data_IF_983175617388
#
_entry.id   IF_983175617388
#
_cell.length_a   1.000
_cell.length_b   1.000
_cell.length_c   1.000
_cell.angle_alpha   90.00
_cell.angle_beta   90.00
_cell.angle_gamma   90.00
#
_symmetry.space_group_name_H-M   'P 1'
#
loop_
_entity.id
_entity.type
_entity.pdbx_description
1 polymer ?
#
# COMPACT_ATOMS: atom_id res chain seq x y z
N UNK A 1 -13.09 12.73 -8.16
CA UNK A 1 -12.33 13.18 -7.40
C UNK A 1 -12.65 14.19 -6.06
N UNK A 2 -12.77 13.45 -4.76
CA UNK A 2 -13.13 14.38 -3.83
C UNK A 2 -12.33 15.55 -3.41
N UNK A 3 -12.99 16.82 -3.07
CA UNK A 3 -12.88 17.80 -2.99
C UNK A 3 -11.57 17.82 -1.78
N UNK A 4 -11.73 17.31 -1.23
CA UNK A 4 -10.57 17.30 -0.26
C UNK A 4 -9.02 16.85 -0.91
N UNK A 5 -9.27 15.37 -1.39
CA UNK A 5 -8.81 14.49 -1.70
C UNK A 5 -7.82 15.42 -2.66
N UNK A 6 -8.42 16.14 -3.72
CA UNK A 6 -7.84 17.26 -4.97
C UNK A 6 -6.91 17.94 -3.96
N UNK A 7 -7.51 18.79 -3.29
CA UNK A 7 -6.65 19.30 -2.13
C UNK A 7 -5.23 19.23 -1.89
N UNK A 8 -5.51 18.33 -1.13
CA UNK A 8 -4.25 17.55 -0.63
C UNK A 8 -3.38 17.06 -2.01
N UNK A 9 -3.70 16.15 -2.78
CA UNK A 9 -2.73 15.97 -3.95
C UNK A 9 -2.10 17.12 -4.74
N UNK A 10 -2.87 18.34 -5.02
CA UNK A 10 -2.33 19.73 -5.15
C UNK A 10 -1.13 20.08 -4.13
N UNK A 11 -1.75 19.93 -2.84
CA UNK A 11 -1.27 20.49 -1.99
C UNK A 11 0.41 19.89 -1.62
N UNK A 12 0.40 18.79 -1.78
CA UNK A 12 1.44 17.80 -1.18
C UNK A 12 2.64 17.48 -2.58
N UNK A 13 1.85 17.77 -3.64
CA UNK A 13 2.31 17.52 -4.95
C UNK A 13 2.30 16.30 -5.16
N UNK A 14 1.43 15.09 -5.00
CA UNK A 14 1.45 13.88 -5.34
C UNK A 14 0.88 13.77 -6.59
N UNK A 15 1.78 12.34 -7.03
CA UNK A 15 1.72 11.81 -8.48
C UNK A 15 0.82 10.99 -8.12
N UNK A 16 -0.03 9.98 -9.59
CA UNK A 16 -0.40 8.78 -9.49
C UNK A 16 0.91 8.13 -9.38
N UNK A 17 0.91 6.75 -8.55
CA UNK A 17 1.36 5.71 -8.56
C UNK A 17 1.04 4.11 -9.47
N UNK A 18 1.59 3.40 -9.70
CA UNK A 18 1.53 1.86 -10.74
C UNK A 18 0.18 0.98 -9.87
N UNK A 19 0.83 0.85 -8.91
CA UNK A 19 0.17 0.52 -8.00
C UNK A 19 -1.64 1.09 -7.77
N UNK A 20 -1.85 2.32 -7.85
CA UNK A 20 -3.23 2.54 -7.81
C UNK A 20 -2.81 4.02 -6.64
N UNK A 21 -3.69 5.35 -6.64
CA UNK A 21 -3.63 5.93 -5.80
C UNK A 21 -2.73 7.00 -6.18
N UNK A 22 -2.15 8.19 -5.30
CA UNK A 22 -0.91 9.28 -5.45
C UNK A 22 -0.39 9.23 -4.50
N UNK A 23 1.30 9.29 -4.38
CA UNK A 23 2.42 9.30 -4.01
C UNK A 23 3.11 10.27 -4.09
N UNK A 24 4.12 10.49 -2.52
CA UNK A 24 5.34 11.20 -3.23
C UNK A 24 6.47 10.67 -1.81
N UNK A 25 7.61 10.31 -2.58
CA UNK A 25 8.48 10.01 -1.69
C UNK A 25 8.86 11.64 -0.82
N UNK A 26 9.07 11.58 0.63
CA UNK A 26 9.14 13.07 1.12
C UNK A 26 10.68 12.56 2.19
N UNK A 27 11.11 11.54 2.05
CA UNK A 27 12.26 11.24 2.76
C UNK A 27 13.29 9.89 2.07
N UNK A 28 15.04 10.20 2.29
CA UNK A 28 15.43 8.94 2.31
C UNK A 28 16.73 9.31 2.91
N UNK A 29 16.69 8.28 3.32
CA UNK A 29 18.31 8.11 4.59
C UNK A 29 19.47 8.36 3.35
N UNK A 30 20.75 9.64 4.23
CA UNK A 30 21.70 9.51 3.20
C UNK A 30 22.71 8.30 3.42
N UNK A 31 22.50 7.58 4.33
CA UNK A 31 23.34 6.70 4.89
C UNK A 31 22.73 5.39 4.47
N UNK A 32 23.46 4.56 4.09
CA UNK A 32 22.96 3.35 2.93
C UNK A 32 23.31 1.95 3.93
N UNK A 33 22.51 0.55 4.02
CA UNK A 33 23.08 -0.78 4.06
C UNK A 33 23.10 -1.54 2.74
N UNK A 34 23.80 -2.53 3.39
CA UNK A 34 23.87 -3.95 2.14
C UNK A 34 22.55 -4.30 2.36
N UNK A 35 22.01 -4.79 1.36
CA UNK A 35 20.79 -6.11 1.58
C UNK A 35 20.68 -6.45 0.19
N UNK A 36 21.05 -7.27 0.02
CA UNK A 36 20.57 -8.32 -0.87
C UNK A 36 21.67 -8.52 -1.70
N UNK A 37 22.75 -7.91 -1.16
CA UNK A 37 24.07 -7.68 -2.07
C UNK A 37 24.03 -6.56 -2.85
N UNK A 38 23.87 -5.15 -2.50
CA UNK A 38 22.90 -4.06 -2.90
C UNK A 38 22.76 -3.23 -1.98
N UNK A 39 23.36 -1.80 -2.26
CA UNK A 39 23.28 -0.89 -1.25
C UNK A 39 21.06 0.00 -1.16
N UNK A 40 21.20 -0.17 -0.22
CA UNK A 40 19.44 0.05 0.35
C UNK A 40 19.77 1.62 0.94
N UNK A 41 19.01 2.25 1.34
CA UNK A 41 19.22 3.74 2.28
C UNK A 41 18.64 2.71 3.40
N UNK A 42 18.82 3.10 4.21
CA UNK A 42 18.31 3.03 5.95
C UNK A 42 16.66 2.57 6.19
N UNK A 43 16.21 3.82 5.30
CA UNK A 43 14.62 3.88 5.18
C UNK A 43 14.51 4.71 3.96
N UNK A 44 13.19 4.57 3.47
CA UNK A 44 12.53 5.50 3.07
C UNK A 44 10.80 6.20 3.39
N UNK A 45 10.42 7.62 3.15
CA UNK A 45 9.13 7.54 3.78
C UNK A 45 8.61 8.42 2.69
N UNK A 46 7.29 8.37 2.64
CA UNK A 46 6.29 8.72 1.93
C UNK A 46 5.06 9.40 2.14
N UNK A 47 4.54 10.12 1.26
CA UNK A 47 2.88 10.27 1.50
C UNK A 47 2.45 9.27 0.88
N UNK A 48 0.89 8.63 0.64
CA UNK A 48 -0.02 8.20 -0.05
C UNK A 48 -1.41 8.40 0.34
N UNK A 49 -2.13 8.42 -1.04
CA UNK A 49 -3.27 8.91 -0.60
C UNK A 49 -4.26 7.84 -1.92
N UNK A 50 -5.10 7.37 -1.12
CA UNK A 50 -5.83 6.60 -1.99
C UNK A 50 -7.51 7.24 -1.89
N UNK A 51 -8.03 7.29 -3.22
CA UNK A 51 -9.72 7.52 -2.83
C UNK A 51 -10.30 6.53 -3.39
N UNK A 52 -11.82 6.34 -2.80
CA UNK A 52 -12.27 5.04 -2.78
C UNK A 52 -13.06 4.31 -4.14
N UNK A 53 -13.04 4.94 -5.36
CA UNK A 53 -12.93 4.57 -6.66
C UNK A 53 -11.59 3.53 -7.54
N UNK A 54 -10.66 3.76 -6.56
CA UNK A 54 -9.41 2.81 -6.95
C UNK A 54 -9.16 2.34 -5.84
N UNK A 55 -8.15 1.29 -5.95
CA UNK A 55 -7.44 0.49 -4.31
C UNK A 55 -5.86 0.62 -5.18
N UNK A 56 -4.96 0.18 -3.72
CA UNK A 56 -4.15 -0.29 -3.92
C UNK A 56 -3.65 -1.56 -4.54
N UNK A 57 -3.22 -2.23 -5.49
CA UNK A 57 -3.06 -3.34 -5.99
C UNK A 57 -2.31 -4.22 -5.08
N UNK A 58 -2.70 -5.62 -5.25
CA UNK A 58 -2.02 -6.68 -4.61
C UNK A 58 -0.28 -6.52 -4.77
N UNK A 59 0.64 -6.08 -3.85
CA UNK A 59 1.91 -6.18 -3.99
C UNK A 59 2.84 -6.43 -2.75
N UNK A 60 3.71 -7.19 -3.29
CA UNK A 60 4.90 -7.25 -1.99
C UNK A 60 6.42 -6.64 -2.09
N UNK A 61 7.01 -6.26 -1.19
CA UNK A 61 8.09 -5.12 -0.76
C UNK A 61 9.34 -6.93 -0.06
N UNK A 62 10.80 -6.53 -0.71
CA UNK A 62 11.64 -7.14 0.35
C UNK A 62 11.62 -6.96 1.74
N UNK A 63 11.09 -5.73 2.03
CA UNK A 63 11.72 -5.49 3.52
C UNK A 63 10.26 -4.93 3.81
N UNK A 64 10.00 -4.57 5.40
CA UNK A 64 8.83 -4.56 5.78
C UNK A 64 8.07 -2.92 5.98
N UNK A 65 7.17 -2.91 5.43
CA UNK A 65 6.19 -1.65 5.59
C UNK A 65 5.77 -1.18 6.18
N UNK A 66 5.36 -0.10 7.04
CA UNK A 66 4.53 0.62 7.80
C UNK A 66 3.87 1.63 7.63
N UNK A 67 2.47 1.78 7.22
CA UNK A 67 1.25 2.31 7.34
C UNK A 67 1.24 3.54 8.19
N UNK A 68 1.55 4.41 7.94
CA UNK A 68 0.67 5.47 9.11
C UNK A 68 -0.60 6.18 9.18
N UNK A 69 -2.06 6.46 9.48
CA UNK A 69 -2.84 7.06 9.33
C UNK A 69 -2.90 8.56 9.90
N UNK A 70 -2.89 9.29 8.62
CA UNK A 70 -2.94 10.91 8.69
C UNK A 70 -4.32 11.13 8.90
N UNK A 71 -5.55 11.79 7.68
CA UNK A 71 -6.48 11.42 7.78
C UNK A 71 -7.32 10.91 6.44
N UNK A 72 -8.90 11.52 6.93
CA UNK A 72 -10.46 10.63 5.71
C UNK A 72 -10.93 9.94 6.07
N UNK A 73 -11.24 8.53 5.35
CA UNK A 73 -11.53 7.38 5.91
C UNK A 73 -11.11 6.53 6.47
N UNK A 74 -11.80 5.66 7.14
CA UNK A 74 -10.74 4.37 7.57
C UNK A 74 -10.39 3.71 6.10
N UNK A 75 -8.90 3.05 6.39
CA UNK A 75 -8.35 2.29 5.41
C UNK A 75 -8.72 1.13 5.71
N UNK A 76 -8.81 -0.29 4.56
CA UNK A 76 -8.67 -1.80 5.34
C UNK A 76 -7.34 -1.82 4.45
N UNK A 77 -6.11 -2.48 4.93
CA UNK A 77 -5.32 -3.23 4.51
C UNK A 77 -5.31 -4.73 4.60
N UNK A 78 -5.35 -5.08 3.68
CA UNK A 78 -5.51 -6.87 3.50
C UNK A 78 -4.19 -7.27 3.16
N UNK A 79 -3.82 -8.20 3.84
CA UNK A 79 -2.54 -9.03 3.65
C UNK A 79 -2.49 -9.87 3.87
N UNK A 80 -2.00 -11.00 2.71
CA UNK A 80 -2.04 -12.84 2.61
C UNK A 80 -0.80 -13.31 2.66
N UNK A 81 0.03 -14.00 4.15
CA UNK A 81 0.91 -14.23 4.89
C UNK A 81 1.47 -15.43 3.76
N UNK A 82 2.96 -15.93 4.49
CA UNK A 82 3.30 -16.81 3.66
C UNK A 82 2.05 -18.08 3.33
N UNK A 83 1.66 -18.38 4.80
CA UNK A 83 1.20 -19.99 4.85
C UNK A 83 -0.59 -19.53 3.94
N UNK A 84 -0.79 -18.43 3.44
CA UNK A 84 -2.36 -18.08 2.92
C UNK A 84 -3.07 -17.58 3.77
N UNK A 85 -2.85 -17.29 4.84
CA UNK A 85 -3.79 -16.95 5.66
C UNK A 85 -3.95 -15.20 5.60
N UNK A 86 -5.05 -14.81 5.32
CA UNK A 86 -5.67 -13.30 5.24
C UNK A 86 -5.89 -12.73 6.50
N UNK A 87 -5.03 -11.44 6.98
CA UNK A 87 -5.54 -10.68 8.15
C UNK A 87 -5.98 -9.73 7.51
N UNK A 88 -6.62 -8.63 7.63
CA UNK A 88 -7.37 -7.42 7.43
C UNK A 88 -7.23 -6.87 8.47
N UNK A 89 -6.47 -5.61 8.45
CA UNK A 89 -6.21 -4.36 9.50
C UNK A 89 -7.22 -3.07 8.74
N UNK A 90 -7.83 -2.86 9.75
CA UNK A 90 -8.85 -1.18 9.92
C UNK A 90 -7.80 -0.04 10.54
N UNK A 91 -6.80 0.35 9.59
CA UNK A 91 -5.81 1.22 9.25
C UNK A 91 -7.11 3.07 9.58
N UNK A 92 -6.76 3.78 10.99
CA UNK A 92 -7.61 4.74 10.85
C UNK A 92 -7.63 5.38 12.38
N UNK A 93 -8.71 6.06 12.31
CA UNK A 93 -8.34 6.98 13.83
C UNK A 93 -9.36 6.30 15.03
N UNK A 94 -8.05 5.53 15.54
CA UNK A 94 -8.09 4.78 16.73
C UNK A 94 -9.18 5.53 18.24
N UNK A 95 -9.80 6.59 17.89
CA UNK A 95 -11.24 7.36 18.92
C UNK A 95 -12.23 6.57 18.32
N UNK A 96 -12.48 5.74 16.60
CA UNK A 96 -13.70 6.14 16.56
C UNK A 96 -14.25 4.18 16.69
N UNK A 97 -13.22 3.62 16.93
CA UNK A 97 -13.64 1.91 17.43
C UNK A 97 -12.20 1.45 17.92
N UNK A 98 -12.50 1.04 19.20
CA UNK A 98 -11.43 -0.45 19.41
C UNK A 98 -10.57 -1.09 18.68
N UNK A 99 -11.24 -1.53 17.41
CA UNK A 99 -10.38 -2.59 15.99
C UNK A 99 -9.79 -1.46 15.17
N UNK A 100 -9.79 0.06 15.57
CA UNK A 100 -9.15 0.26 14.38
C UNK A 100 -7.93 0.78 14.97
N UNK A 101 -6.96 0.50 14.07
CA UNK A 101 -5.41 0.63 14.40
C UNK A 101 -4.76 2.20 14.03
N UNK A 102 -3.95 3.04 14.50
CA UNK A 102 -3.34 4.16 13.27
C UNK A 102 -2.11 3.91 12.91
N UNK A 103 -1.50 2.20 13.13
CA UNK A 103 -0.46 2.10 12.45
C UNK A 103 -0.88 0.88 11.95
N UNK A 104 0.06 0.14 10.58
CA UNK A 104 -0.06 -1.29 10.22
C UNK A 104 1.38 -1.79 9.88
N UNK A 105 1.79 -2.65 10.48
CA UNK A 105 2.81 -2.86 9.77
C UNK A 105 2.47 -4.24 9.01
N UNK A 106 3.70 -4.32 7.45
CA UNK A 106 3.55 -5.20 6.66
C UNK A 106 4.58 -5.74 7.00
N UNK A 107 5.04 -7.14 6.95
CA UNK A 107 6.38 -7.73 7.45
C UNK A 107 6.84 -8.26 5.38
N UNK A 108 8.40 -8.32 5.39
CA UNK A 108 8.26 -8.20 4.10
C UNK A 108 7.71 -9.93 3.67
N UNK A 109 8.37 -10.03 2.04
CA UNK A 109 7.61 -10.87 1.16
C UNK A 109 5.85 -11.41 1.83
N UNK A 110 5.20 -10.55 2.64
CA UNK A 110 3.22 -10.29 2.21
C UNK A 110 3.35 -9.77 1.07
N UNK A 111 1.75 -10.39 0.69
CA UNK A 111 1.19 -9.85 0.10
C UNK A 111 0.50 -8.91 0.48
N UNK A 112 -0.07 -7.70 -0.17
CA UNK A 112 -0.92 -6.68 0.40
C UNK A 112 -1.47 -5.84 -0.28
N UNK A 113 -2.44 -5.72 -0.07
CA UNK A 113 -3.51 -4.64 -0.86
C UNK A 113 -4.25 -3.75 0.61
N UNK A 114 -4.41 -2.39 -0.24
CA UNK A 114 -5.66 -1.77 0.53
C UNK A 114 -6.63 -0.99 -0.34
N UNK A 115 -7.84 -0.57 0.41
CA UNK A 115 -8.95 0.14 -0.08
C UNK A 115 -9.44 1.06 0.76
N UNK A 116 -10.07 2.00 0.47
CA UNK A 116 -10.92 2.63 1.08
C UNK A 116 -12.54 2.40 1.91
N UNK A 117 -12.72 2.14 2.97
CA UNK A 117 -14.04 1.60 3.43
C UNK A 117 -14.91 2.18 3.08
N UNK A 118 -15.17 3.51 3.13
CA UNK A 118 -16.30 4.29 2.78
C UNK A 118 -16.05 4.80 1.18
N UNK A 119 -17.42 4.61 0.78
CA UNK A 119 -17.95 5.56 -0.52
C UNK A 119 -17.18 7.13 -0.80
N UNK A 120 -17.25 7.36 -2.01
CA UNK A 120 -16.75 9.15 -2.58
C UNK A 120 -15.79 9.95 -1.35
N UNK A 121 -14.77 8.77 -0.66
CA UNK A 121 -14.13 9.53 0.55
C UNK A 121 -12.60 8.71 0.27
N UNK A 122 -11.89 9.01 0.55
CA UNK A 122 -10.41 8.73 0.50
C UNK A 122 -9.81 8.25 2.02
N UNK A 123 -8.09 8.45 1.93
CA UNK A 123 -7.29 7.91 3.24
C UNK A 123 -5.87 8.42 2.47
N UNK A 124 -5.00 9.00 3.52
CA UNK A 124 -4.34 10.31 3.53
C UNK A 124 -3.25 9.09 4.56
N UNK A 125 -1.90 8.31 4.20
CA UNK A 125 -1.40 7.38 5.20
C UNK A 125 -0.07 7.91 4.68
N UNK A 126 1.44 7.99 5.63
CA UNK A 126 2.37 7.79 5.73
C UNK A 126 3.02 6.36 5.21
N UNK A 127 3.84 6.15 4.51
CA UNK A 127 4.55 4.85 4.32
C UNK A 127 5.96 4.86 5.21
N UNK A 128 6.08 4.24 5.50
CA UNK A 128 7.97 3.64 5.91
C UNK A 128 8.50 2.61 5.51
N UNK A 129 10.02 2.30 4.73
CA UNK A 129 10.21 0.88 4.56
C UNK A 129 11.41 1.28 4.71
N UNK A 130 11.77 0.05 5.45
CA UNK A 130 13.60 -0.19 5.91
C UNK A 130 13.49 -1.94 6.14
N UNK A 131 14.95 -2.03 5.53
CA UNK A 131 15.82 -1.13 4.33
C UNK A 131 14.98 -0.54 3.66
N UNK A 132 15.21 0.43 2.89
CA UNK A 132 14.24 1.52 2.16
C UNK A 132 14.36 1.50 0.44
N UNK A 133 12.72 1.78 0.33
CA UNK A 133 12.34 1.31 -1.04
C UNK A 133 13.09 1.34 -2.16
N UNK A 134 12.89 0.50 -2.89
CA UNK A 134 13.72 0.48 -4.35
C UNK A 134 12.81 -0.26 -5.40
N UNK A 135 12.56 0.16 -6.68
CA UNK A 135 11.93 -0.61 -7.33
C UNK A 135 12.17 -2.04 -7.67
N UNK A 136 13.73 -2.28 -7.70
CA UNK A 136 13.85 -3.82 -7.58
C UNK A 136 13.14 -4.66 -6.39
N UNK A 137 12.72 -3.99 -5.55
CA UNK A 137 12.24 -5.06 -4.12
C UNK A 137 10.85 -4.90 -4.57
N UNK A 138 10.35 -4.10 -5.49
CA UNK A 138 8.78 -4.16 -5.23
C UNK A 138 8.56 -5.25 -6.48
N UNK A 139 7.59 -6.01 -5.94
CA UNK A 139 6.87 -7.18 -6.93
C UNK A 139 5.27 -6.64 -7.23
N UNK A 140 4.65 -6.45 -8.34
CA UNK A 140 3.57 -6.58 -8.51
C UNK A 140 2.54 -7.46 -8.65
N UNK A 141 1.78 -8.02 -7.87
CA UNK A 141 1.02 -9.46 -8.04
C UNK A 141 0.20 -9.71 -9.37
N UNK A 142 0.87 -10.64 -10.04
CA UNK A 142 -0.47 -10.87 -11.36
C UNK A 142 -1.36 -12.10 -10.89
N UNK A 143 -2.26 -11.86 -11.59
CA UNK A 143 -4.00 -12.27 -11.01
C UNK A 143 -3.84 -13.66 -11.17
N UNK A 144 -3.39 -14.10 -12.19
CA UNK A 144 -3.46 -15.66 -12.21
C UNK A 144 -2.09 -16.56 -11.42
N UNK A 145 -1.31 -15.88 -10.93
CA UNK A 145 -0.41 -16.34 -9.95
C UNK A 145 -0.89 -16.69 -8.39
N UNK A 146 -1.47 -15.46 -8.50
CA UNK A 146 -2.06 -15.09 -7.10
C UNK A 146 -3.19 -16.16 -6.72
N UNK A 147 -4.38 -16.38 -7.71
CA UNK A 147 -5.47 -17.35 -7.61
C UNK A 147 -5.17 -18.66 -7.91
N UNK A 148 -3.85 -19.20 -8.70
CA UNK A 148 -3.22 -20.30 -8.15
C UNK A 148 -2.96 -20.76 -6.87
N UNK A 149 -2.09 -19.66 -6.30
CA UNK A 149 -1.35 -19.79 -5.25
C UNK A 149 -2.48 -19.86 -3.78
N UNK A 150 -3.16 -18.89 -3.79
CA UNK A 150 -4.10 -18.93 -3.02
C UNK A 150 -5.57 -18.65 -3.41
N UNK A 151 -6.28 -19.98 -3.66
CA UNK A 151 -7.46 -20.03 -4.49
C UNK A 151 -8.61 -19.33 -3.46
N UNK A 152 -9.04 -19.93 -1.98
CA UNK A 152 -9.23 -19.59 -1.10
C UNK A 152 -10.01 -17.89 -0.97
N UNK A 153 -9.01 -17.14 -1.54
CA UNK A 153 -8.86 -15.75 -1.60
C UNK A 153 -9.67 -14.76 -2.79
N UNK A 154 -10.07 -16.01 -3.66
CA UNK A 154 -10.89 -15.39 -5.11
C UNK A 154 -11.53 -14.42 -5.20
N UNK A 155 -12.17 -14.09 -4.45
CA UNK A 155 -12.82 -12.83 -4.85
C UNK A 155 -12.14 -11.65 -4.42
N UNK A 156 -11.14 -11.31 -3.05
CA UNK A 156 -10.50 -10.15 -3.12
C UNK A 156 -9.30 -10.05 -4.01
N UNK A 157 -8.75 -11.19 -4.57
CA UNK A 157 -7.53 -11.20 -5.48
C UNK A 157 -7.96 -10.85 -6.88
N UNK A 158 -9.28 -10.96 -7.18
CA UNK A 158 -10.35 -10.44 -8.36
C UNK A 158 -10.53 -9.19 -8.47
N UNK A 159 -10.72 -8.38 -7.33
CA UNK A 159 -11.17 -6.98 -6.41
C UNK A 159 -9.63 -6.08 -6.68
N UNK A 160 -8.82 -6.36 -6.45
CA UNK A 160 -7.46 -5.53 -5.87
C UNK A 160 -6.77 -6.48 -6.86
N UNK A 161 -6.70 -6.52 -8.04
CA UNK A 161 -5.77 -6.72 -9.18
C UNK A 161 -6.12 -6.50 -10.38
N UNK A 162 -5.50 -5.10 -11.59
CA UNK A 162 -5.72 -4.61 -12.28
C UNK A 162 -5.40 -5.71 -13.37
N UNK A 163 -6.56 -6.05 -14.32
CA UNK A 163 -6.15 -6.51 -15.73
C UNK A 163 -4.97 -6.25 -16.28
N UNK A 164 -4.25 -7.61 -16.52
CA UNK A 164 -2.80 -7.69 -17.58
C UNK A 164 -3.11 -7.15 -18.68
N UNK A 165 -4.28 -6.69 -19.12
CA UNK A 165 -4.16 -6.09 -20.63
C UNK A 165 -4.17 -4.39 -20.79
N UNK A 166 -3.96 -3.85 -19.92
CA UNK A 166 -3.06 -2.13 -20.81
C UNK A 166 -1.98 -1.61 -19.50
N UNK A 167 -1.07 -2.60 -20.21
CA UNK A 167 0.43 -1.40 -20.17
C UNK A 167 0.90 -1.18 -21.32
N UNK A 168 0.64 -0.47 -22.09
CA UNK A 168 1.13 -0.45 -23.11
C UNK A 168 2.10 0.76 -22.86
N UNK A 169 3.10 0.80 -22.18
CA UNK A 169 3.94 1.70 -22.06
C UNK A 169 4.97 1.61 -23.98
#
# INVERSE_FOLDING_TARGET
>A
MNTNAKIIIDKLDLKPHIEGGYYKRTYQSAIDVNFDSKPRPINTAIYFLLESHDFSCWHRLKSDEIWHYYCGSNLIVHQINENGILLSTILGNLLEHPNIQPQCVIPASTWFSAEVQSTESFTLVGCTVAPGFEYDDFEMGDRANLLNKYPQHKELIIKLTKNSRTLIW
#
